data_IF_457284239304
#
_entry.id   IF_457284239304
#
_cell.length_a   1.000
_cell.length_b   1.000
_cell.length_c   1.000
_cell.angle_alpha   90.00
_cell.angle_beta   90.00
_cell.angle_gamma   90.00
#
_symmetry.space_group_name_H-M   'P 1'
#
loop_
_entity.id
_entity.type
_entity.pdbx_description
1 polymer ?
#
# COMPACT_ATOMS: atom_id res chain seq x y z
N UNK A 1 -12.53 0.53 -6.75
CA UNK A 1 -11.41 -0.19 -6.82
C UNK A 1 -10.96 0.23 -8.12
N UNK A 2 -9.62 0.29 -8.06
CA UNK A 2 -8.99 0.33 -9.58
C UNK A 2 -8.99 -1.33 -10.43
N UNK A 3 -9.08 -0.58 -11.91
CA UNK A 3 -9.44 -1.53 -12.98
C UNK A 3 -8.56 -2.50 -13.21
N UNK A 4 -7.10 -2.45 -13.04
CA UNK A 4 -5.99 -3.00 -12.62
C UNK A 4 -6.33 -4.10 -11.96
N UNK A 5 -6.70 -4.05 -10.78
CA UNK A 5 -6.97 -4.65 -9.71
C UNK A 5 -7.99 -5.47 -9.79
N UNK A 6 -9.14 -5.02 -9.94
CA UNK A 6 -10.43 -5.91 -10.50
C UNK A 6 -10.06 -6.75 -11.75
N UNK A 7 -9.55 -6.57 -12.51
CA UNK A 7 -8.95 -7.33 -13.84
C UNK A 7 -8.02 -8.21 -13.31
N UNK A 8 -7.32 -8.20 -12.47
CA UNK A 8 -6.17 -9.63 -11.37
C UNK A 8 -7.14 -10.26 -10.60
N UNK A 9 -8.33 -9.66 -9.95
CA UNK A 9 -9.12 -10.69 -9.15
C UNK A 9 -9.48 -11.34 -10.00
N UNK A 10 -10.09 -11.09 -11.16
CA UNK A 10 -10.99 -11.84 -12.39
C UNK A 10 -10.66 -13.54 -12.90
N UNK A 11 -8.84 -12.78 -12.87
CA UNK A 11 -8.52 -14.00 -13.30
C UNK A 11 -7.74 -14.47 -12.03
N UNK A 12 -8.38 -15.17 -11.11
CA UNK A 12 -7.82 -16.15 -10.06
C UNK A 12 -8.44 -17.56 -10.30
N UNK A 13 -8.63 -18.12 -9.60
CA UNK A 13 -8.94 -19.46 -9.43
C UNK A 13 -10.16 -19.40 -8.43
N UNK A 14 -11.27 -19.93 -9.36
CA UNK A 14 -12.76 -19.61 -8.69
C UNK A 14 -12.74 -20.37 -7.02
N UNK A 15 -11.92 -21.47 -6.31
CA UNK A 15 -11.90 -21.31 -5.00
C UNK A 15 -11.37 -19.52 -4.07
N UNK A 16 -10.02 -19.53 -5.15
CA UNK A 16 -9.42 -17.84 -4.52
C UNK A 16 -10.25 -16.79 -4.20
N UNK A 17 -10.95 -16.46 -6.06
CA UNK A 17 -11.79 -15.55 -6.09
C UNK A 17 -13.09 -15.41 -5.57
N UNK A 18 -13.56 -16.70 -4.62
CA UNK A 18 -14.69 -16.96 -3.84
C UNK A 18 -14.52 -15.67 -2.39
N UNK A 19 -13.06 -15.64 -1.76
CA UNK A 19 -12.75 -15.95 -0.76
C UNK A 19 -12.28 -14.03 -0.99
N UNK A 20 -11.77 -13.80 -1.81
CA UNK A 20 -12.11 -11.72 -2.05
C UNK A 20 -13.19 -12.10 -2.09
N UNK A 21 -14.06 -12.14 -2.74
CA UNK A 21 -15.57 -12.11 -3.19
C UNK A 21 -16.13 -11.48 -2.01
N UNK A 22 -16.13 -12.48 -0.67
CA UNK A 22 -16.97 -12.20 0.30
C UNK A 22 -16.02 -11.35 0.95
N UNK A 23 -15.16 -10.50 1.14
CA UNK A 23 -14.33 -9.74 1.87
C UNK A 23 -14.94 -8.45 0.90
N UNK A 24 -15.43 -8.69 -0.39
CA UNK A 24 -15.99 -7.19 -1.26
C UNK A 24 -17.55 -7.23 -0.88
N UNK A 25 -18.26 -8.43 -0.77
CA UNK A 25 -19.57 -8.09 -0.42
C UNK A 25 -20.00 -8.00 1.38
N UNK A 26 -18.85 -8.44 2.18
CA UNK A 26 -19.27 -7.87 3.25
C UNK A 26 -18.73 -6.40 3.35
N UNK A 27 -18.15 -5.39 2.74
CA UNK A 27 -17.56 -4.29 3.06
C UNK A 27 -16.10 -4.04 3.58
N UNK A 28 -15.77 -5.61 4.03
CA UNK A 28 -14.34 -5.40 4.95
C UNK A 28 -13.30 -5.59 3.57
N UNK A 29 -12.99 -5.47 2.58
CA UNK A 29 -11.82 -5.63 2.12
C UNK A 29 -11.26 -3.73 1.69
N UNK A 30 -10.29 -4.02 2.02
CA UNK A 30 -9.07 -2.44 2.18
C UNK A 30 -8.24 -2.21 1.15
N UNK A 31 -7.89 -1.32 0.61
CA UNK A 31 -6.98 -0.86 -0.64
C UNK A 31 -6.18 -0.01 -0.44
N UNK A 32 -4.86 -0.31 0.06
CA UNK A 32 -3.67 1.02 -0.36
C UNK A 32 -3.66 1.30 -1.78
N UNK A 33 -4.21 0.36 -2.82
CA UNK A 33 -3.55 0.82 -4.28
C UNK A 33 -3.48 2.47 -4.41
N UNK A 34 -4.94 3.16 -3.66
CA UNK A 34 -4.98 4.67 -3.99
C UNK A 34 -5.69 5.02 -5.29
N UNK A 35 -6.03 5.51 -5.71
CA UNK A 35 -6.80 6.29 -6.96
C UNK A 35 -5.57 5.93 -7.73
N UNK A 36 -6.06 5.98 -9.29
CA UNK A 36 -5.23 5.90 -10.49
C UNK A 36 -4.53 7.17 -10.67
N UNK A 37 -5.61 7.95 -10.10
CA UNK A 37 -5.40 9.78 -10.43
C UNK A 37 -5.16 10.11 -8.84
N UNK A 38 -3.69 10.35 -8.57
CA UNK A 38 -3.57 11.07 -7.48
C UNK A 38 -2.97 12.18 -7.81
N UNK A 39 -3.73 13.35 -8.08
CA UNK A 39 -3.05 14.24 -8.88
C UNK A 39 -4.20 15.86 -9.32
N UNK A 40 -5.60 15.09 -9.41
CA UNK A 40 -6.28 16.08 -10.11
C UNK A 40 -7.03 16.92 -9.27
N UNK A 41 -7.24 17.04 -8.35
CA UNK A 41 -8.31 18.04 -7.50
C UNK A 41 -7.09 18.80 -6.04
N UNK A 42 -6.44 19.56 -7.09
CA UNK A 42 -5.85 20.32 -5.76
C UNK A 42 -5.44 21.79 -6.41
N UNK A 43 -6.52 22.18 -7.85
CA UNK A 43 -6.64 23.38 -8.63
C UNK A 43 -7.89 24.01 -8.31
N UNK A 44 -8.56 24.69 -7.20
CA UNK A 44 -9.33 25.67 -6.98
C UNK A 44 -9.32 26.25 -5.58
N UNK A 45 -8.08 26.26 -4.77
CA UNK A 45 -8.34 27.72 -3.85
C UNK A 45 -7.42 28.53 -3.65
N UNK A 46 -7.91 29.48 -4.23
CA UNK A 46 -7.76 31.18 -4.29
C UNK A 46 -6.65 31.47 -3.12
N UNK A 47 -5.62 32.28 -3.28
CA UNK A 47 -4.75 32.52 -2.70
C UNK A 47 -5.03 33.10 -1.24
N UNK A 48 -4.22 32.67 -0.35
CA UNK A 48 -3.79 33.43 0.80
C UNK A 48 -3.02 32.77 1.39
N UNK A 49 -1.43 33.28 1.48
CA UNK A 49 -0.64 32.44 2.16
C UNK A 49 -0.20 32.26 3.54
N UNK A 50 0.20 31.00 3.94
CA UNK A 50 1.21 30.44 5.22
C UNK A 50 2.01 29.26 4.96
N UNK A 51 3.51 29.61 4.77
CA UNK A 51 4.34 28.49 4.73
C UNK A 51 4.13 27.41 6.26
N UNK A 52 3.39 26.29 5.47
CA UNK A 52 3.02 25.43 6.88
C UNK A 52 4.38 24.58 6.38
N UNK A 53 5.13 24.74 7.37
CA UNK A 53 6.02 23.81 7.95
C UNK A 53 5.90 22.73 8.28
N UNK A 54 5.88 21.46 8.03
CA UNK A 54 6.23 20.43 8.99
C UNK A 54 4.88 19.97 9.91
N UNK A 55 3.94 19.71 9.69
CA UNK A 55 3.21 19.18 10.79
C UNK A 55 2.73 17.50 9.73
N UNK A 56 4.19 16.53 10.70
CA UNK A 56 3.14 15.22 10.09
C UNK A 56 1.83 15.41 10.41
N UNK A 57 1.32 14.54 9.58
CA UNK A 57 -0.32 14.12 9.56
C UNK A 57 -0.52 12.88 10.87
N UNK A 58 -1.12 13.23 11.15
CA UNK A 58 -1.49 11.75 12.28
C UNK A 58 -1.51 10.67 11.65
N UNK A 59 -2.00 10.50 10.48
CA UNK A 59 -2.22 9.07 9.78
C UNK A 59 -0.29 8.94 9.50
N UNK A 60 0.41 9.56 8.88
CA UNK A 60 1.87 9.49 8.55
C UNK A 60 2.29 9.13 9.70
N UNK A 61 2.24 9.87 11.11
CA UNK A 61 3.04 9.57 12.24
C UNK A 61 2.56 7.86 12.68
N UNK A 62 1.51 7.08 12.29
CA UNK A 62 0.45 6.32 12.48
C UNK A 62 1.11 5.21 11.62
N UNK A 63 1.34 5.42 10.59
CA UNK A 63 2.24 4.74 9.22
C UNK A 63 3.17 4.38 9.88
N UNK A 64 4.23 5.35 10.02
CA UNK A 64 5.68 5.10 10.53
C UNK A 64 5.69 4.20 11.47
N UNK A 65 5.08 4.52 12.85
CA UNK A 65 5.08 3.75 14.30
C UNK A 65 4.39 2.11 14.06
N UNK A 66 3.43 1.63 12.78
CA UNK A 66 3.09 0.81 12.29
C UNK A 66 3.79 -0.43 11.96
N UNK A 67 4.46 0.09 10.65
CA UNK A 67 6.06 -0.07 10.10
C UNK A 67 6.88 -0.38 10.50
N UNK A 68 7.36 0.55 11.75
CA UNK A 68 8.49 0.50 12.44
C UNK A 68 8.31 -0.88 14.03
N UNK A 69 7.21 -1.35 13.74
CA UNK A 69 6.65 -2.67 14.71
C UNK A 69 7.79 -3.72 14.42
N UNK A 70 7.59 -5.08 15.18
CA UNK A 70 8.15 -6.14 15.20
C UNK A 70 7.70 -7.08 13.71
N UNK A 71 5.87 -6.44 13.38
CA UNK A 71 5.64 -7.49 12.78
C UNK A 71 5.75 -7.30 11.36
N UNK A 72 6.99 -5.81 11.19
CA UNK A 72 7.39 -5.47 9.65
C UNK A 72 8.90 -5.35 9.72
N UNK A 73 9.80 -6.28 10.46
CA UNK A 73 10.72 -6.65 10.59
C UNK A 73 11.53 -7.19 8.96
N UNK A 74 12.57 -6.55 9.18
CA UNK A 74 13.46 -6.70 6.88
C UNK A 74 12.60 -5.98 6.25
N UNK A 75 11.50 -4.76 6.69
CA UNK A 75 11.00 -3.88 5.91
C UNK A 75 12.03 -2.86 5.90
N UNK A 76 11.55 -1.72 5.31
CA UNK A 76 12.43 -0.14 5.42
C UNK A 76 10.96 0.75 4.87
N UNK A 77 11.36 1.92 5.20
CA UNK A 77 10.34 3.09 4.85
C UNK A 77 10.89 4.17 4.11
N UNK A 78 10.74 4.45 3.00
CA UNK A 78 10.66 5.16 1.71
C UNK A 78 9.59 6.15 2.46
N UNK A 79 10.02 7.32 2.83
CA UNK A 79 8.55 8.62 2.33
C UNK A 79 9.13 9.69 1.64
N UNK A 80 8.05 9.60 0.55
CA UNK A 80 8.58 10.86 -0.43
C UNK A 80 8.04 12.30 0.14
N UNK A 81 7.45 12.41 0.92
CA UNK A 81 7.14 13.70 1.99
C UNK A 81 5.93 14.12 1.51
N UNK A 82 5.03 13.46 0.92
CA UNK A 82 3.49 14.29 -0.07
C UNK A 82 2.68 13.74 1.48
N UNK A 83 2.98 13.32 1.86
CA UNK A 83 1.57 12.59 3.53
C UNK A 83 1.05 11.87 2.57
N UNK A 84 0.50 11.48 1.67
CA UNK A 84 -0.21 10.51 1.30
C UNK A 84 -0.01 8.94 1.07
N UNK A 85 1.32 8.92 0.81
CA UNK A 85 1.28 7.18 0.41
C UNK A 85 3.03 6.74 1.14
N UNK A 86 3.09 6.23 1.24
CA UNK A 86 4.05 5.01 2.03
C UNK A 86 5.22 4.49 0.86
N UNK A 87 6.16 4.62 0.02
CA UNK A 87 6.60 3.56 -0.12
C UNK A 87 7.59 2.58 0.92
N UNK A 88 7.42 1.18 0.81
CA UNK A 88 8.04 0.04 1.55
C UNK A 88 8.87 -0.53 0.86
N UNK A 89 10.46 -0.90 1.07
CA UNK A 89 10.90 -2.46 0.60
C UNK A 89 10.50 -3.25 1.58
N UNK A 90 10.36 -4.29 0.74
CA UNK A 90 9.87 -5.75 1.90
C UNK A 90 10.90 -6.12 2.14
N UNK A 91 10.89 -8.06 2.78
CA UNK A 91 12.35 -8.31 3.48
C UNK A 91 13.11 -9.25 1.95
N UNK A 92 14.23 -9.67 2.20
CA UNK A 92 15.26 -9.79 0.99
C UNK A 92 14.54 -11.24 0.52
N UNK A 93 14.52 -11.23 -0.90
CA UNK A 93 14.13 -12.43 -1.68
C UNK A 93 12.45 -12.34 -1.56
N UNK A 94 11.94 -11.80 -1.25
CA UNK A 94 10.26 -11.07 -1.21
C UNK A 94 10.00 -10.71 -2.60
N UNK A 95 8.86 -10.95 -2.90
CA UNK A 95 7.99 -10.46 -4.48
C UNK A 95 6.94 -9.79 -4.15
N UNK A 96 6.99 -8.43 -4.21
CA UNK A 96 5.21 -7.97 -3.88
C UNK A 96 4.35 -8.23 -5.00
N UNK A 97 4.25 -8.78 -5.90
CA UNK A 97 3.15 -9.50 -6.83
C UNK A 97 2.77 -10.84 -6.23
N UNK A 98 3.54 -11.31 -5.52
CA UNK A 98 3.42 -13.05 -4.94
C UNK A 98 2.86 -12.44 -3.50
N UNK A 99 3.44 -11.34 -2.99
CA UNK A 99 2.41 -10.46 -1.21
C UNK A 99 1.45 -9.99 -1.62
N UNK A 100 1.22 -9.72 -3.01
CA UNK A 100 -0.02 -8.84 -2.83
C UNK A 100 -1.11 -10.42 -3.73
N UNK A 101 -1.25 -11.47 -4.07
CA UNK A 101 -2.00 -12.70 -4.29
C UNK A 101 -1.90 -13.39 -2.88
N UNK A 102 -1.00 -13.07 -1.81
CA UNK A 102 -1.48 -13.83 -0.57
C UNK A 102 -2.14 -12.31 0.55
N UNK A 103 -2.29 -11.53 0.36
CA UNK A 103 -2.81 -9.93 0.87
C UNK A 103 -4.15 -10.03 0.24
N UNK A 104 -4.41 -10.76 -1.07
CA UNK A 104 -5.92 -10.43 -1.20
C UNK A 104 -6.87 -11.37 -1.13
N UNK A 105 -6.14 -12.55 -0.52
CA UNK A 105 -6.65 -13.15 0.42
C UNK A 105 -7.17 -13.21 1.63
N UNK A 106 -6.32 -11.87 2.30
CA UNK A 106 -7.02 -11.63 3.66
C UNK A 106 -7.85 -10.20 3.82
N UNK A 107 -8.01 -9.96 2.26
CA UNK A 107 -8.95 -8.52 2.13
C UNK A 107 -8.56 -7.81 2.16
N UNK A 108 -6.64 -7.45 1.40
CA UNK A 108 -5.92 -6.32 1.54
C UNK A 108 -5.13 -6.20 0.18
N UNK A 109 -5.14 -5.31 -0.41
CA UNK A 109 -4.33 -5.12 -1.29
C UNK A 109 -3.34 -3.73 -1.24
N UNK A 110 -2.47 -3.59 -2.10
CA UNK A 110 -1.53 -2.39 -2.28
C UNK A 110 -0.73 -2.59 -3.18
N UNK A 111 -0.35 -1.71 -4.35
CA UNK A 111 0.12 -1.33 -5.33
C UNK A 111 1.61 -1.98 -5.34
N UNK A 112 1.81 -2.86 -6.21
CA UNK A 112 3.48 -3.50 -6.20
C UNK A 112 4.04 -2.52 -6.96
N UNK A 113 5.29 -2.10 -6.48
CA UNK A 113 6.51 -1.88 -7.63
C UNK A 113 6.81 -1.95 -8.76
N UNK A 114 6.52 -3.36 -9.11
CA UNK A 114 6.55 -4.17 -10.61
C UNK A 114 5.88 -3.52 -11.63
N UNK A 115 4.41 -3.00 -10.72
CA UNK A 115 3.46 -2.34 -11.78
C UNK A 115 4.00 -0.96 -12.31
N UNK A 116 3.93 -0.20 -13.15
CA UNK A 116 4.18 0.91 -13.40
C UNK A 116 2.93 1.40 -13.14
N UNK A 117 3.51 2.36 -12.50
CA UNK A 117 2.25 3.62 -12.06
C UNK A 117 2.48 4.92 -13.46
N UNK A 118 0.92 4.88 -13.48
CA UNK A 118 0.14 5.33 -14.67
C UNK A 118 0.82 7.61 -14.95
N UNK A 119 1.31 7.44 -13.53
CA UNK A 119 1.72 8.91 -13.72
C UNK A 119 3.38 8.74 -13.83
N UNK A 120 3.86 8.83 -14.24
CA UNK A 120 5.54 8.87 -14.67
C UNK A 120 6.21 10.05 -14.40
N UNK A 121 6.60 10.35 -13.10
CA UNK A 121 8.10 10.02 -13.16
C UNK A 121 8.69 11.57 -11.95
N UNK A 122 7.70 12.16 -11.37
CA UNK A 122 7.97 13.20 -10.00
C UNK A 122 8.17 12.74 -8.65
N UNK A 123 6.74 12.31 -8.01
CA UNK A 123 7.15 11.43 -6.98
C UNK A 123 8.06 10.09 -6.61
N UNK A 124 8.11 9.55 -7.68
CA UNK A 124 8.35 8.41 -7.25
C UNK A 124 9.98 8.85 -7.54
N UNK A 125 10.38 10.06 -8.15
CA UNK A 125 11.97 10.04 -8.10
C UNK A 125 12.56 10.57 -6.42
N UNK A 126 11.59 11.12 -5.95
CA UNK A 126 11.78 11.25 -4.39
C UNK A 126 12.01 10.87 -3.26
N UNK A 127 11.78 9.36 -3.65
CA UNK A 127 12.52 8.51 -2.63
C UNK A 127 14.34 7.86 -3.30
N UNK A 128 14.51 8.62 -4.57
CA UNK A 128 16.02 8.09 -5.20
C UNK A 128 16.03 6.53 -5.38
N UNK A 129 15.30 6.22 -5.42
CA UNK A 129 15.29 4.71 -5.92
C UNK A 129 13.73 4.43 -6.82
N UNK A 130 14.16 3.94 -7.89
CA UNK A 130 13.62 3.62 -9.18
C UNK A 130 12.39 1.86 -8.42
N UNK A 131 10.83 2.32 -8.16
CA UNK A 131 10.19 1.15 -7.86
C UNK A 131 10.60 -0.33 -8.65
N UNK A 132 10.62 -1.09 -8.02
CA UNK A 132 11.19 -2.50 -8.27
C UNK A 132 10.24 -3.68 -7.75
N UNK A 133 10.57 -4.77 -8.04
CA UNK A 133 9.45 -5.66 -7.02
C UNK A 133 9.63 -5.84 -6.19
N UNK A 134 10.76 -5.94 -5.19
CA UNK A 134 11.18 -5.80 -3.84
C UNK A 134 9.97 -4.57 -3.02
N UNK A 135 9.05 -3.85 -3.40
CA UNK A 135 8.75 -2.65 -2.98
C UNK A 135 7.02 -2.40 -3.16
N UNK A 136 6.73 -1.70 -2.45
CA UNK A 136 4.89 -1.68 -2.21
C UNK A 136 5.20 -0.16 -1.97
N UNK A 137 3.66 0.02 -2.85
CA UNK A 137 3.13 1.67 -2.20
C UNK A 137 2.05 1.40 -1.50
N UNK A 138 1.96 1.83 -0.44
CA UNK A 138 0.56 2.39 0.31
C UNK A 138 -0.33 3.83 0.42
N UNK A 139 -1.01 3.81 -0.02
CA UNK A 139 -1.56 5.22 0.27
C UNK A 139 -3.03 5.17 1.47
N UNK A 140 -2.38 5.76 2.23
CA UNK A 140 -3.39 6.03 3.19
C UNK A 140 -3.73 6.72 3.67
N UNK A 141 -3.52 8.47 2.87
CA UNK A 141 -4.35 9.47 2.70
C UNK A 141 -6.03 9.19 2.64
N UNK A 142 -6.60 8.34 2.02
CA UNK A 142 -8.11 8.25 2.15
C UNK A 142 -8.33 7.32 3.22
N UNK A 143 -7.94 6.41 3.62
CA UNK A 143 -7.95 5.41 4.61
C UNK A 143 -8.36 6.16 6.01
N UNK A 144 -9.10 5.48 6.57
CA UNK A 144 -9.58 5.72 8.20
C UNK A 144 -8.80 4.94 9.03
N UNK A 145 -8.63 5.26 9.82
CA UNK A 145 -7.59 4.62 11.32
C UNK A 145 -7.44 3.13 11.44
N UNK A 146 -8.88 2.78 11.68
CA UNK A 146 -9.16 1.67 11.84
C UNK A 146 -8.89 0.95 10.71
N UNK A 147 -9.10 0.96 9.58
CA UNK A 147 -8.62 0.98 7.93
C UNK A 147 -7.26 0.71 7.72
N UNK A 148 -6.49 1.35 8.30
CA UNK A 148 -5.02 1.41 8.67
C UNK A 148 -4.30 0.41 9.51
N UNK A 149 -4.77 0.43 10.06
CA UNK A 149 -4.89 -0.68 11.13
C UNK A 149 -5.06 -1.91 10.90
N UNK A 150 -6.56 -2.47 10.59
CA UNK A 150 -6.56 -3.45 9.90
C UNK A 150 -6.18 -4.09 8.55
N UNK A 151 -5.93 -3.39 7.47
CA UNK A 151 -5.13 -2.89 6.49
C UNK A 151 -3.58 -3.49 7.16
N UNK A 152 -3.01 -2.64 7.26
CA UNK A 152 -1.19 -3.12 7.94
C UNK A 152 -1.13 -4.88 8.46
N UNK A 153 -2.29 -4.96 9.62
CA UNK A 153 -1.91 -5.78 10.27
C UNK A 153 -2.67 -7.33 9.58
N UNK A 154 -3.39 -7.43 8.73
CA UNK A 154 -3.31 -8.31 7.06
C UNK A 154 -2.28 -8.59 6.33
N UNK A 155 -1.78 -7.56 6.18
CA UNK A 155 -0.32 -7.42 5.04
C UNK A 155 1.18 -7.40 5.96
N UNK A 156 1.21 -7.53 7.52
CA UNK A 156 2.34 -8.18 8.09
C UNK A 156 1.83 -9.63 8.15
N UNK A 157 0.35 -9.99 8.40
CA UNK A 157 0.35 -12.08 8.49
C UNK A 157 0.55 -12.34 7.53
N UNK A 158 0.49 -11.79 6.30
CA UNK A 158 1.66 -12.26 4.57
C UNK A 158 2.24 -12.07 4.44
N UNK A 159 3.13 -11.16 5.24
CA UNK A 159 4.88 -11.20 5.07
C UNK A 159 5.20 -12.18 6.19
N UNK A 160 4.73 -12.52 7.34
CA UNK A 160 4.78 -13.44 8.73
C UNK A 160 4.56 -14.81 7.53
N UNK A 161 3.65 -14.93 7.03
CA UNK A 161 3.65 -16.60 6.89
C UNK A 161 4.57 -17.04 5.30
N UNK A 162 4.96 -15.70 4.58
CA UNK A 162 6.18 -16.11 3.80
C UNK A 162 7.53 -16.36 4.62
N UNK A 163 7.78 -15.22 5.23
CA UNK A 163 8.93 -15.73 6.28
C UNK A 163 9.11 -16.54 7.19
N UNK A 164 8.21 -17.34 7.60
CA UNK A 164 8.16 -18.42 8.31
C UNK A 164 8.41 -19.76 7.88
N UNK A 165 8.28 -19.76 6.37
CA UNK A 165 8.57 -20.96 5.73
C UNK A 165 9.76 -20.91 5.59
N UNK A 166 10.72 -20.04 6.08
CA UNK A 166 12.55 -20.17 5.74
C UNK A 166 13.30 -20.22 7.35
N UNK A 167 12.21 -20.31 8.35
CA UNK A 167 13.22 -20.56 9.51
C UNK A 167 12.85 -22.18 9.81
N UNK A 168 12.71 -23.34 9.31
CA UNK A 168 12.23 -24.31 9.42
C UNK A 168 12.88 -25.19 8.27
#
# INVERSE_FOLDING_TARGET
MQPWLKKRIENFPAVLKSQVDSYLDEGTFISFAGPEKAGQDSSERDGKGLEENVGESAKSLLMHDLLGGPDWTGTGILDPGNKEYLWVTLPEGMDAEVLLKASLLKGTAFWPGSIPFPEEGKDDQAVGRSPDSGMIRLYYAGQSEDRILAGLARISEAISEFTARFEN
#
